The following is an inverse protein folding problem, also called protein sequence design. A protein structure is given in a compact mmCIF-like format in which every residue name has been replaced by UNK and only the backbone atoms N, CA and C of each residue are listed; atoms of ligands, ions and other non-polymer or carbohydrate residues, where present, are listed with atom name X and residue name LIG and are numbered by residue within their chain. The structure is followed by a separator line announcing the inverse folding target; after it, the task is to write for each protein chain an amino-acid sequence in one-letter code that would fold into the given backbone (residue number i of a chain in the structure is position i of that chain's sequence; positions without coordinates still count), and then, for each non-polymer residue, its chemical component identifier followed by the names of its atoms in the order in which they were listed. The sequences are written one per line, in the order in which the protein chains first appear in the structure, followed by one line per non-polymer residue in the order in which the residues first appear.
data_IF_880988388779
#
_entry.id   IF_880988388779
#
_cell.length_a   1.000
_cell.length_b   1.000
_cell.length_c   1.000
_cell.angle_alpha   90.00
_cell.angle_beta   90.00
_cell.angle_gamma   90.00
#
_symmetry.space_group_name_H-M   'P 1'
#
loop_
_entity.id
_entity.type
_entity.pdbx_description
1 polymer ?
#
# COMPACT_ATOMS: atom_id res chain seq x y z
N UNK A 1 -9.29 15.92 24.85
CA UNK A 1 -10.67 15.20 24.68
C UNK A 1 -11.08 14.06 23.45
N UNK A 2 -10.41 13.43 23.88
CA UNK A 2 -10.69 12.27 22.85
C UNK A 2 -11.49 12.59 22.04
N UNK A 3 -11.97 12.73 20.54
CA UNK A 3 -12.70 12.75 19.29
C UNK A 3 -13.67 11.39 19.29
N UNK A 4 -14.49 11.57 19.21
CA UNK A 4 -15.55 10.01 18.89
C UNK A 4 -15.31 9.55 17.23
N UNK A 5 -14.72 8.37 17.07
CA UNK A 5 -14.39 7.80 15.32
C UNK A 5 -16.04 7.58 15.07
N UNK A 6 -16.43 8.61 14.22
CA UNK A 6 -17.87 8.00 13.46
C UNK A 6 -17.48 6.94 12.61
N UNK A 7 -16.38 7.17 11.53
CA UNK A 7 -15.91 6.19 10.95
C UNK A 7 -14.53 5.96 10.41
N UNK A 8 -14.31 4.62 9.79
CA UNK A 8 -13.07 4.57 9.44
C UNK A 8 -12.80 4.27 7.55
N UNK A 9 -11.82 4.54 6.98
CA UNK A 9 -11.77 4.47 5.55
C UNK A 9 -10.26 3.86 4.94
N UNK A 10 -10.27 3.08 4.59
CA UNK A 10 -9.07 2.37 3.85
C UNK A 10 -9.40 2.49 2.51
N UNK A 11 -8.32 3.34 1.66
CA UNK A 11 -8.21 3.41 0.91
C UNK A 11 -6.53 3.11 0.03
N UNK A 12 -6.18 3.35 -0.62
CA UNK A 12 -5.03 3.06 -2.22
C UNK A 12 -5.10 4.23 -2.87
N UNK A 13 -3.88 4.68 -2.90
CA UNK A 13 -4.20 5.93 -3.49
C UNK A 13 -2.77 6.03 -3.75
N UNK A 14 -2.31 6.85 -5.12
CA UNK A 14 -1.00 6.63 -5.79
C UNK A 14 -0.53 8.00 -5.35
N UNK A 15 0.81 7.91 -4.77
CA UNK A 15 2.14 9.01 -3.51
C UNK A 15 1.72 9.95 -4.31
N UNK A 16 1.71 11.11 -3.96
CA UNK A 16 1.85 12.54 -4.74
C UNK A 16 0.48 13.08 -5.67
N UNK A 17 -0.13 12.13 -6.03
CA UNK A 17 -1.40 12.34 -7.31
C UNK A 17 -2.71 12.50 -6.34
N UNK A 18 -3.10 12.42 -5.10
CA UNK A 18 -4.02 12.17 -4.30
C UNK A 18 -5.14 13.29 -5.00
N UNK A 19 -6.33 13.36 -5.65
CA UNK A 19 -7.39 13.84 -6.56
C UNK A 19 -8.56 13.94 -6.23
N UNK A 20 -9.75 14.58 -5.87
CA UNK A 20 -10.89 14.79 -5.16
C UNK A 20 -11.78 13.77 -6.75
N UNK A 21 -11.06 13.49 -6.87
CA UNK A 21 -11.42 12.13 -7.94
C UNK A 21 -11.98 10.45 -7.87
N UNK A 22 -12.63 9.84 -8.09
CA UNK A 22 -13.07 8.38 -7.69
C UNK A 22 -11.56 7.90 -7.35
N UNK A 23 -11.24 7.28 -6.22
CA UNK A 23 -12.11 6.45 -5.76
C UNK A 23 -12.06 7.69 -4.17
N UNK A 24 -11.61 8.60 -4.11
CA UNK A 24 -11.37 9.50 -3.46
C UNK A 24 -12.08 10.38 -2.91
N UNK A 25 -12.96 10.81 -3.88
CA UNK A 25 -14.19 11.65 -3.64
C UNK A 25 -14.89 11.58 -3.13
N UNK A 26 -16.06 10.45 -3.27
CA UNK A 26 -17.04 9.61 -3.34
C UNK A 26 -16.67 9.07 -1.51
N UNK A 27 -15.55 8.50 -1.75
CA UNK A 27 -15.17 7.48 -0.16
C UNK A 27 -15.37 8.69 1.14
N UNK A 28 -14.69 9.86 0.93
CA UNK A 28 -14.94 11.02 2.02
C UNK A 28 -16.10 11.56 1.82
N UNK A 29 -16.36 11.92 0.57
CA UNK A 29 -18.00 12.71 0.61
C UNK A 29 -18.90 12.29 1.31
N UNK A 30 -18.99 11.18 1.25
CA UNK A 30 -20.28 10.64 1.95
C UNK A 30 -19.69 10.88 3.62
N UNK A 31 -18.95 11.30 3.99
CA UNK A 31 -18.81 11.53 5.68
C UNK A 31 -18.25 12.59 5.48
N UNK A 32 -18.68 13.82 4.81
CA UNK A 32 -18.17 15.16 4.76
C UNK A 32 -17.12 15.61 5.44
N UNK A 33 -16.43 14.95 4.76
CA UNK A 33 -14.67 15.22 5.26
C UNK A 33 -14.37 15.85 4.03
N UNK A 34 -13.32 17.19 4.44
CA UNK A 34 -12.70 17.94 3.63
C UNK A 34 -11.68 17.37 2.64
N UNK A 35 -12.10 17.02 0.96
CA UNK A 35 -11.16 16.01 0.63
C UNK A 35 -10.22 17.01 0.03
N UNK A 36 -10.26 18.55 -0.37
CA UNK A 36 -9.31 18.65 -1.17
C UNK A 36 -8.01 19.08 0.24
N UNK A 37 -8.59 19.63 1.28
CA UNK A 37 -7.42 19.05 2.48
C UNK A 37 -6.86 17.93 2.51
N UNK A 38 -7.44 16.91 2.73
CA UNK A 38 -7.16 15.87 2.75
C UNK A 38 -5.50 15.17 1.49
N UNK A 39 -6.37 15.85 0.14
CA UNK A 39 -5.20 15.71 -1.27
C UNK A 39 -3.92 16.54 -0.66
N UNK A 40 -4.12 17.28 -0.64
CA UNK A 40 -3.39 18.27 -0.05
C UNK A 40 -2.03 17.87 0.77
N UNK A 41 -2.19 17.32 1.82
CA UNK A 41 -1.96 16.86 3.47
C UNK A 41 -0.99 15.72 2.77
N UNK A 42 -2.36 14.52 2.07
CA UNK A 42 -1.22 13.44 1.39
C UNK A 42 -0.11 13.54 0.54
N UNK A 43 -0.41 14.22 -0.51
CA UNK A 43 0.49 14.99 -1.38
C UNK A 43 1.85 15.05 -1.02
N UNK A 44 1.78 16.36 -0.04
CA UNK A 44 2.42 16.81 0.50
C UNK A 44 3.22 15.62 1.37
N UNK A 45 2.72 14.63 2.48
CA UNK A 45 3.77 13.52 3.39
C UNK A 45 4.02 12.42 2.05
N UNK A 46 3.68 12.62 1.21
CA UNK A 46 4.12 11.17 -0.36
C UNK A 46 5.00 11.87 -1.52
N UNK A 47 5.75 12.52 -1.64
CA UNK A 47 6.02 13.67 -2.52
C UNK A 47 7.45 12.33 -2.79
N UNK A 48 8.18 12.09 -1.86
CA UNK A 48 9.39 10.63 -1.52
C UNK A 48 8.98 9.63 -2.16
N UNK A 49 7.73 9.36 -2.21
CA UNK A 49 7.23 7.94 -3.05
C UNK A 49 6.70 7.82 -4.20
N UNK A 50 6.59 8.89 -4.73
CA UNK A 50 6.14 9.43 -6.06
C UNK A 50 6.13 7.82 -6.91
N UNK A 51 5.15 7.26 -7.58
CA UNK A 51 5.14 6.36 -8.73
C UNK A 51 4.52 4.88 -7.83
N UNK A 52 4.21 5.28 -6.78
CA UNK A 52 3.96 3.81 -5.72
C UNK A 52 2.32 4.13 -5.52
N UNK A 53 1.66 3.51 -5.02
CA UNK A 53 0.81 2.89 -4.27
C UNK A 53 0.88 3.61 -3.24
N UNK A 54 0.09 4.07 -2.17
CA UNK A 54 -0.32 4.19 -0.77
C UNK A 54 -1.17 3.81 -0.06
N UNK A 55 -1.25 2.95 1.00
CA UNK A 55 -2.60 2.40 1.23
C UNK A 55 -2.28 3.52 2.47
N UNK A 56 -3.89 3.93 2.56
CA UNK A 56 -3.84 5.02 3.55
C UNK A 56 -5.32 4.42 4.29
N UNK A 57 -5.01 4.94 5.77
CA UNK A 57 -6.32 4.72 6.89
C UNK A 57 -6.80 6.05 7.18
N UNK A 58 -7.70 6.24 7.06
CA UNK A 58 -8.45 8.13 7.41
C UNK A 58 -9.13 7.87 8.44
N UNK A 59 -9.16 8.31 9.49
CA UNK A 59 -10.50 7.96 10.50
C UNK A 59 -11.23 9.56 10.78
N UNK A 60 -11.98 9.30 10.39
CA UNK A 60 -13.44 10.39 10.43
C UNK A 60 -14.13 10.50 11.84
N UNK A 61 -13.94 11.88 12.32
CA UNK A 61 -14.34 11.87 13.87
C UNK A 61 -15.60 12.38 13.80
N UNK A 62 -16.37 12.39 14.53
CA UNK A 62 -17.99 12.74 14.83
C UNK A 62 -18.23 14.55 14.79
N UNK A 63 -17.26 15.02 14.41
CA UNK A 63 -17.31 16.97 14.23
C UNK A 63 -16.65 16.91 12.59
N UNK A 64 -16.74 16.01 12.20
CA UNK A 64 -15.94 15.87 10.61
C UNK A 64 -14.68 16.24 10.41
N UNK A 65 -13.88 16.29 11.41
CA UNK A 65 -12.43 16.13 10.97
C UNK A 65 -11.87 15.02 11.06
N UNK A 66 -10.90 14.98 10.59
CA UNK A 66 -10.08 13.87 10.37
C UNK A 66 -9.08 13.68 10.53
N UNK A 67 -7.91 12.19 10.78
CA UNK A 67 -6.61 12.11 10.79
C UNK A 67 -6.28 10.87 10.09
N UNK A 68 -5.27 10.97 9.53
CA UNK A 68 -4.77 9.47 8.74
C UNK A 68 -3.23 8.85 8.80
N UNK A 69 -3.31 7.64 8.45
CA UNK A 69 -1.91 7.52 8.83
C UNK A 69 -1.60 6.74 7.05
N UNK A 70 -0.35 6.95 6.70
CA UNK A 70 0.44 6.36 5.32
C UNK A 70 0.90 4.94 6.18
N UNK A 71 0.86 4.19 5.25
CA UNK A 71 1.52 2.44 5.74
C UNK A 71 2.94 2.30 4.21
N UNK A 72 3.20 1.63 4.72
CA UNK A 72 4.03 1.20 3.30
C UNK A 72 3.52 0.69 1.93
N UNK A 73 3.74 0.61 0.68
CA UNK A 73 3.31 0.26 -0.50
C UNK A 73 2.92 -1.32 -0.35
N UNK A 74 1.76 -1.77 -0.90
CA UNK A 74 1.80 -3.43 -0.62
C UNK A 74 3.10 -4.02 -1.08
N UNK A 75 2.96 -5.26 -0.45
CA UNK A 75 4.00 -6.11 -1.09
C UNK A 75 3.54 -6.89 -2.90
N UNK A 76 2.34 -6.86 -3.10
CA UNK A 76 2.35 -6.75 -4.68
C UNK A 76 2.93 -5.71 -5.54
N UNK A 77 2.72 -4.46 -5.07
CA UNK A 77 3.46 -3.30 -5.94
C UNK A 77 4.57 -3.19 -5.41
N UNK A 78 5.61 -3.63 -4.39
CA UNK A 78 7.06 -3.81 -4.18
C UNK A 78 7.37 -4.95 -5.29
N UNK A 79 6.96 -6.30 -5.07
CA UNK A 79 7.33 -7.11 -5.96
C UNK A 79 7.39 -6.67 -7.88
N UNK A 80 6.29 -6.10 -8.36
CA UNK A 80 6.35 -5.48 -9.46
C UNK A 80 7.12 -4.84 -9.77
N UNK A 81 7.67 -3.66 -8.91
CA UNK A 81 8.76 -2.75 -8.91
C UNK A 81 10.13 -3.58 -8.99
N UNK A 82 10.26 -4.24 -8.14
CA UNK A 82 11.46 -5.00 -7.99
C UNK A 82 12.10 -5.86 -9.26
N UNK A 83 10.74 -6.69 -9.98
CA UNK A 83 10.85 -7.86 -10.88
C UNK A 83 10.87 -7.14 -12.38
N UNK A 84 10.39 -5.94 -12.18
CA UNK A 84 10.32 -4.67 -13.62
C UNK A 84 8.82 -5.49 -14.43
N UNK A 85 8.36 -5.68 -13.90
CA UNK A 85 6.86 -6.07 -14.32
C UNK A 85 5.39 -5.29 -14.24
N UNK A 86 5.06 -5.00 -14.93
CA UNK A 86 3.40 -3.83 -14.91
C UNK A 86 2.62 -4.72 -14.22
N UNK A 87 2.25 -5.95 -14.29
CA UNK A 87 1.41 -7.17 -13.66
C UNK A 87 1.62 -8.27 -13.76
N UNK A 88 1.12 -9.11 -12.72
CA UNK A 88 1.09 -10.55 -12.25
C UNK A 88 0.68 -11.39 -13.42
N UNK A 89 1.20 -12.71 -12.84
CA UNK A 89 0.11 -13.72 -14.03
C UNK A 89 -1.19 -13.44 -13.78
N UNK A 90 -1.77 -14.45 -14.79
CA UNK A 90 -3.12 -14.65 -14.90
C UNK A 90 -3.50 -15.66 -14.24
N UNK A 91 -2.22 -16.73 -14.68
CA UNK A 91 -2.56 -18.18 -14.29
C UNK A 91 -0.71 -18.54 -13.20
N UNK A 92 -0.68 -17.94 -11.92
CA UNK A 92 0.53 -18.41 -11.48
C UNK A 92 0.47 -19.44 -11.25
N UNK A 93 0.20 -20.44 -11.32
CA UNK A 93 0.73 -21.77 -11.61
C UNK A 93 1.45 -22.21 -12.30
N UNK A 94 1.06 -21.73 -13.54
CA UNK A 94 1.58 -22.46 -14.67
C UNK A 94 2.56 -21.24 -15.49
N UNK A 95 1.85 -19.83 -15.54
CA UNK A 95 2.60 -18.70 -16.35
C UNK A 95 3.74 -18.47 -15.47
N UNK A 96 4.99 -18.01 -15.34
CA UNK A 96 5.46 -17.18 -14.22
C UNK A 96 5.96 -16.40 -15.29
N UNK A 97 5.86 -15.18 -14.50
CA UNK A 97 6.42 -13.79 -15.53
C UNK A 97 7.54 -12.79 -15.43
N UNK A 98 7.84 -13.68 -14.26
CA UNK A 98 8.96 -12.94 -13.62
C UNK A 98 10.06 -13.71 -12.58
N UNK A 99 11.02 -13.27 -12.12
CA UNK A 99 11.63 -13.63 -11.13
C UNK A 99 12.56 -12.66 -10.38
N UNK A 100 12.45 -12.96 -8.70
CA UNK A 100 13.09 -12.22 -7.71
C UNK A 100 14.35 -13.24 -7.35
N UNK A 101 15.58 -12.46 -6.98
CA UNK A 101 16.53 -12.77 -5.69
C UNK A 101 16.35 -12.89 -4.99
N UNK A 102 16.87 -13.96 -4.11
CA UNK A 102 16.58 -13.65 -2.86
C UNK A 102 16.98 -12.76 -1.75
N UNK A 103 18.08 -11.81 -2.86
CA UNK A 103 18.31 -10.07 -2.03
C UNK A 103 17.67 -9.33 -2.49
N UNK A 104 16.34 -9.61 -3.20
CA UNK A 104 15.46 -8.44 -3.38
C UNK A 104 14.54 -9.01 -2.43
N UNK A 105 14.14 -9.95 -2.40
CA UNK A 105 12.90 -10.54 -1.18
C UNK A 105 13.28 -10.00 0.18
N UNK A 106 14.64 -10.18 0.26
CA UNK A 106 14.99 -9.27 1.75
C UNK A 106 14.90 -7.92 1.60
N UNK A 107 15.19 -7.50 0.72
CA UNK A 107 15.13 -5.86 0.47
C UNK A 107 13.30 -5.34 0.52
N UNK A 108 12.73 -6.34 0.37
CA UNK A 108 10.91 -6.13 -0.02
C UNK A 108 10.78 -6.22 1.58
N UNK A 109 10.85 -7.51 2.13
CA UNK A 109 10.70 -7.94 3.69
C UNK A 109 10.94 -6.51 4.51
N UNK A 110 12.42 -6.20 4.12
CA UNK A 110 12.82 -5.13 5.29
C UNK A 110 12.12 -4.14 5.04
N UNK A 111 11.41 -3.15 3.89
CA UNK A 111 10.47 -2.06 3.64
C UNK A 111 9.08 -2.48 4.21
N UNK A 112 9.17 -3.50 4.50
CA UNK A 112 7.79 -3.65 4.65
C UNK A 112 7.75 -4.27 6.22
N UNK A 113 8.61 -4.64 6.93
CA UNK A 113 9.05 -5.08 8.46
C UNK A 113 7.94 -4.11 9.03
N UNK A 114 7.87 -2.90 9.19
CA UNK A 114 6.86 -2.18 10.31
C UNK A 114 5.85 -2.59 10.36
N UNK A 115 5.41 -2.81 8.99
CA UNK A 115 3.55 -3.40 8.98
C UNK A 115 3.40 -4.82 8.73
N UNK A 116 4.30 -5.06 9.04
CA UNK A 116 4.38 -6.66 9.53
C UNK A 116 3.91 -7.35 10.48
N UNK A 117 3.25 -8.55 10.59
CA UNK A 117 3.59 -9.02 12.16
C UNK A 117 4.18 -10.59 11.72
N UNK A 118 5.60 -10.28 11.72
CA UNK A 118 6.58 -11.33 11.31
C UNK A 118 7.45 -10.93 12.38
N UNK A 119 8.01 -12.03 13.56
CA UNK A 119 9.12 -12.30 14.28
C UNK A 119 10.40 -12.30 13.74
N UNK A 120 10.53 -12.27 12.55
CA UNK A 120 12.16 -11.83 12.01
C UNK A 120 12.14 -11.86 10.75
N UNK A 121 12.97 -11.39 10.26
CA UNK A 121 13.08 -10.83 9.03
C UNK A 121 12.91 -12.57 7.75
N UNK A 122 13.68 -13.20 8.23
CA UNK A 122 13.18 -14.32 7.50
C UNK A 122 11.62 -14.93 7.44
N UNK A 123 10.96 -14.88 8.52
CA UNK A 123 9.46 -14.82 8.48
C UNK A 123 9.05 -13.77 7.89
N UNK A 124 9.44 -12.68 7.21
CA UNK A 124 9.18 -11.52 6.33
C UNK A 124 9.02 -11.72 5.30
N UNK A 125 10.48 -12.40 4.44
CA UNK A 125 10.93 -13.36 3.68
C UNK A 125 9.76 -14.17 3.26
N UNK A 126 9.37 -14.89 4.06
CA UNK A 126 8.32 -16.03 3.64
C UNK A 126 7.21 -15.39 3.22
N UNK A 127 6.49 -14.31 3.41
CA UNK A 127 5.45 -14.27 3.79
C UNK A 127 5.51 -13.12 2.30
N UNK A 128 6.74 -12.63 1.96
CA UNK A 128 7.08 -11.99 0.72
C UNK A 128 6.77 -13.16 -0.43
N UNK A 129 7.88 -14.15 -0.29
CA UNK A 129 7.60 -14.95 -1.18
C UNK A 129 6.79 -15.66 -1.52
N UNK A 130 5.80 -15.99 -0.61
CA UNK A 130 4.51 -16.40 -0.80
C UNK A 130 3.44 -15.33 -1.76
N UNK A 131 3.60 -14.61 -0.98
CA UNK A 131 2.86 -13.49 -2.16
C UNK A 131 3.25 -13.34 -3.53
N UNK A 132 4.42 -13.53 -3.62
CA UNK A 132 5.15 -13.73 -5.18
C UNK A 132 4.67 -14.63 -6.11
N UNK A 133 4.74 -15.95 -5.08
CA UNK A 133 4.29 -16.87 -5.71
C UNK A 133 3.10 -17.08 -6.33
N UNK A 134 1.77 -16.21 -5.21
CA UNK A 134 0.69 -15.85 -5.91
C UNK A 134 0.60 -14.61 -7.20
N UNK A 135 1.26 -14.37 -7.23
CA UNK A 135 1.34 -13.33 -8.66
C UNK A 135 2.17 -13.98 -9.61
N UNK A 136 2.76 -15.33 -9.73
CA UNK A 136 3.47 -15.65 -10.83
C UNK A 136 4.58 -15.32 -11.11
N UNK A 137 5.31 -15.13 -9.89
CA UNK A 137 6.87 -14.95 -9.65
C UNK A 137 7.71 -16.16 -9.39
N UNK A 138 9.23 -16.51 -9.51
CA UNK A 138 9.42 -16.70 -9.19
C UNK A 138 10.38 -16.71 -7.72
N UNK A 139 10.80 -17.32 -7.08
CA UNK A 139 11.58 -16.61 -5.78
C UNK A 139 13.09 -17.80 -6.16
N UNK A 140 14.52 -16.85 -6.22
CA UNK A 140 15.39 -17.54 -5.61
C UNK A 140 15.30 -18.29 -4.36
N UNK A 141 15.89 -19.11 -4.34
CA UNK A 141 16.53 -19.78 -2.81
C UNK A 141 17.87 -19.31 -2.67
#
# INVERSE_FOLDING_TARGET
MAKKVAAIVKLQVNAGKATPQPPIGPALGQHGVNIMGFCKEFNARTQDQKGMIIPVVITVYADRSFTFITKTPPVPVLIKKAAGIESGSAKPNRDKVAKLTKDQVREIATTKMPDLNAGSIEAAMSMVAGTARSMGVLVED
#
